data_IF_539940279315
#
_entry.id   IF_539940279315
#
_cell.length_a   1.000
_cell.length_b   1.000
_cell.length_c   1.000
_cell.angle_alpha   90.00
_cell.angle_beta   90.00
_cell.angle_gamma   90.00
#
_symmetry.space_group_name_H-M   'P 1'
#
loop_
_entity.id
_entity.type
_entity.pdbx_description
1 polymer ?
#
# COMPACT_ATOMS: atom_id res chain seq x y z
N UNK A 1 -19.55 27.60 0.99
CA UNK A 1 -18.78 27.29 -0.06
C UNK A 1 -18.00 27.94 -0.77
N UNK A 2 -16.92 28.31 -0.53
CA UNK A 2 -16.11 29.43 -0.99
C UNK A 2 -15.90 29.70 -2.30
N UNK A 3 -16.01 30.89 -2.99
CA UNK A 3 -16.03 31.48 -4.49
C UNK A 3 -14.91 30.39 -5.15
N UNK A 4 -13.72 30.01 -4.25
CA UNK A 4 -12.55 29.39 -5.12
C UNK A 4 -12.54 28.13 -5.44
N UNK A 5 -13.67 27.50 -5.69
CA UNK A 5 -13.34 25.84 -6.13
C UNK A 5 -13.84 25.53 -7.21
N UNK A 6 -14.37 26.85 -7.97
CA UNK A 6 -16.05 26.26 -8.93
C UNK A 6 -14.42 25.88 -10.13
N UNK A 7 -14.83 24.67 -10.72
CA UNK A 7 -13.95 24.75 -12.05
C UNK A 7 -14.17 25.08 -13.24
N UNK A 8 -15.29 25.94 -12.98
CA UNK A 8 -15.88 26.53 -14.74
C UNK A 8 -15.00 28.06 -14.89
N UNK A 9 -14.30 28.21 -13.37
CA UNK A 9 -13.26 29.22 -13.25
C UNK A 9 -12.14 28.61 -13.63
N UNK A 10 -11.59 27.91 -14.10
CA UNK A 10 -10.27 27.68 -14.21
C UNK A 10 -9.61 28.20 -15.27
N UNK A 11 -8.62 28.25 -15.94
CA UNK A 11 -8.34 28.73 -17.16
C UNK A 11 -7.97 27.23 -18.15
N UNK A 12 -7.93 27.42 -19.41
CA UNK A 12 -8.23 26.39 -20.64
C UNK A 12 -6.32 25.98 -19.99
N UNK A 13 -6.30 24.91 -20.37
CA UNK A 13 -7.38 23.64 -20.73
C UNK A 13 -8.06 22.98 -19.66
N UNK A 14 -7.85 23.25 -18.87
CA UNK A 14 -8.06 22.70 -17.26
C UNK A 14 -9.70 22.60 -17.05
N UNK A 15 -10.72 23.90 -17.35
CA UNK A 15 -11.42 24.20 -17.57
C UNK A 15 -12.37 22.85 -18.25
N UNK A 16 -12.08 23.06 -19.80
CA UNK A 16 -12.35 22.17 -20.97
C UNK A 16 -12.36 20.65 -20.12
N UNK A 17 -11.25 20.15 -19.69
CA UNK A 17 -11.24 19.40 -18.92
C UNK A 17 -11.97 19.12 -17.87
N UNK A 18 -12.00 19.53 -16.64
CA UNK A 18 -13.10 19.15 -15.93
C UNK A 18 -14.44 18.99 -16.11
N UNK A 19 -14.68 19.78 -17.37
CA UNK A 19 -16.32 19.62 -17.91
C UNK A 19 -16.74 18.59 -18.11
N UNK A 20 -15.38 17.55 -19.11
CA UNK A 20 -15.19 16.63 -19.93
C UNK A 20 -15.44 15.45 -18.98
N UNK A 21 -14.67 15.76 -17.72
CA UNK A 21 -13.92 14.30 -16.74
C UNK A 21 -15.78 14.53 -16.02
N UNK A 22 -16.32 15.43 -15.87
CA UNK A 22 -17.85 16.05 -14.93
C UNK A 22 -18.84 14.92 -15.80
N UNK A 23 -18.52 14.81 -16.89
CA UNK A 23 -19.94 14.10 -18.12
C UNK A 23 -19.61 12.85 -17.31
N UNK A 24 -18.52 12.54 -17.20
CA UNK A 24 -18.32 11.13 -17.56
C UNK A 24 -18.80 10.36 -15.96
N UNK A 25 -18.84 11.52 -14.55
CA UNK A 25 -19.41 11.13 -13.19
C UNK A 25 -20.83 10.72 -13.38
N UNK A 26 -21.29 11.36 -13.83
CA UNK A 26 -22.55 11.15 -13.83
C UNK A 26 -23.15 9.76 -14.53
N UNK A 27 -22.48 9.43 -14.78
CA UNK A 27 -22.40 7.75 -15.52
C UNK A 27 -22.21 6.46 -13.94
N UNK A 28 -21.24 6.70 -13.04
CA UNK A 28 -21.24 6.34 -12.09
C UNK A 28 -22.62 6.24 -11.19
N UNK A 29 -22.77 4.32 -10.50
CA UNK A 29 -24.00 4.51 -9.49
C UNK A 29 -23.57 4.95 -8.55
N UNK A 30 -22.34 5.02 -7.92
CA UNK A 30 -21.93 5.35 -6.90
C UNK A 30 -21.90 7.17 -6.40
N UNK A 31 -21.86 7.58 -5.69
CA UNK A 31 -22.41 9.28 -6.08
C UNK A 31 -20.96 9.68 -5.09
N UNK A 32 -20.53 8.83 -4.27
CA UNK A 32 -19.05 8.96 -3.40
C UNK A 32 -17.62 9.14 -4.16
N UNK A 33 -17.85 8.00 -5.54
CA UNK A 33 -16.70 8.00 -6.25
C UNK A 33 -16.77 8.67 -7.67
N UNK A 34 -17.45 9.64 -7.56
CA UNK A 34 -17.86 10.86 -8.51
C UNK A 34 -16.43 11.81 -8.88
N UNK A 35 -16.00 12.37 -7.53
CA UNK A 35 -15.05 13.18 -7.43
C UNK A 35 -13.85 13.11 -7.40
N UNK A 36 -13.86 11.20 -6.75
CA UNK A 36 -12.39 10.62 -6.92
C UNK A 36 -12.20 10.25 -8.72
N UNK A 37 -13.56 9.58 -9.72
CA UNK A 37 -13.12 9.61 -10.91
C UNK A 37 -12.74 10.52 -11.87
N UNK A 38 -14.00 11.89 -11.31
CA UNK A 38 -13.00 13.47 -12.27
C UNK A 38 -11.90 13.70 -11.36
N UNK A 39 -11.24 13.56 -10.46
CA UNK A 39 -9.66 13.77 -10.36
C UNK A 39 -8.80 12.88 -10.80
N UNK A 40 -9.24 11.64 -10.89
CA UNK A 40 -8.53 10.64 -11.99
C UNK A 40 -8.29 10.70 -13.22
N UNK A 41 -9.51 11.58 -13.78
CA UNK A 41 -9.59 11.68 -15.35
C UNK A 41 -8.70 13.06 -15.54
N UNK A 42 -8.49 14.28 -14.61
CA UNK A 42 -7.69 15.47 -14.71
C UNK A 42 -6.94 14.91 -15.01
N UNK A 43 -6.08 14.44 -13.86
CA UNK A 43 -4.92 13.58 -13.14
C UNK A 43 -4.25 13.10 -15.07
N UNK A 44 -5.03 12.30 -15.22
CA UNK A 44 -4.71 11.24 -16.57
C UNK A 44 -4.56 12.25 -17.85
N UNK A 45 -5.83 13.35 -18.19
CA UNK A 45 -5.51 14.07 -19.05
C UNK A 45 -4.51 14.90 -19.17
N UNK A 46 -3.82 15.55 -17.59
CA UNK A 46 -2.49 16.25 -17.57
C UNK A 46 -1.34 15.25 -18.61
N UNK A 47 -1.14 14.44 -17.99
CA UNK A 47 -0.17 13.50 -18.08
C UNK A 47 0.13 13.39 -19.36
N UNK A 48 -1.20 12.64 -20.19
CA UNK A 48 -1.26 12.70 -21.67
C UNK A 48 -0.93 13.95 -22.63
N UNK A 49 -1.52 14.91 -22.21
CA UNK A 49 -1.33 16.03 -22.49
C UNK A 49 0.18 16.37 -22.37
N UNK A 50 0.77 16.39 -21.61
CA UNK A 50 2.68 16.52 -21.87
C UNK A 50 2.88 15.85 -22.85
N UNK A 51 2.94 13.97 -22.71
CA UNK A 51 3.48 13.81 -23.77
C UNK A 51 3.12 13.80 -25.14
N UNK A 52 1.76 14.33 -25.10
CA UNK A 52 1.85 15.01 -26.60
C UNK A 52 2.68 16.26 -26.87
N UNK A 53 2.72 17.33 -25.98
CA UNK A 53 3.08 18.53 -26.04
C UNK A 53 4.84 17.73 -26.50
N UNK A 54 5.42 17.15 -26.01
CA UNK A 54 6.89 16.47 -26.23
C UNK A 54 7.07 15.91 -27.47
N UNK A 55 5.98 15.34 -27.76
CA UNK A 55 5.71 15.35 -29.54
C UNK A 55 5.58 16.19 -30.24
N UNK A 56 5.21 17.60 -30.33
CA UNK A 56 5.09 18.54 -30.59
C UNK A 56 3.38 18.63 -31.05
N UNK A 57 2.50 17.87 -30.64
CA UNK A 57 1.22 18.18 -30.84
C UNK A 57 0.27 18.32 -29.65
N UNK A 58 -0.82 19.29 -29.91
CA UNK A 58 -2.14 19.35 -29.00
C UNK A 58 -2.41 17.81 -28.93
N UNK A 59 -3.01 17.83 -27.55
CA UNK A 59 -4.15 16.80 -26.97
C UNK A 59 -5.79 17.49 -27.38
N UNK A 60 -6.05 16.58 -28.88
CA UNK A 60 -7.40 17.32 -29.28
C UNK A 60 -8.79 17.25 -28.30
N UNK A 61 -9.58 17.35 -27.95
CA UNK A 61 -10.55 16.98 -27.42
C UNK A 61 -11.03 15.97 -27.67
N UNK A 62 -11.35 15.18 -28.90
CA UNK A 62 -11.70 13.61 -29.20
C UNK A 62 -10.60 12.85 -28.37
N UNK A 63 -9.46 13.35 -28.26
CA UNK A 63 -8.29 12.59 -27.37
C UNK A 63 -8.78 12.57 -25.91
N UNK A 64 -9.10 13.97 -25.41
CA UNK A 64 -9.50 13.89 -23.95
C UNK A 64 -10.25 12.65 -23.77
N UNK A 65 -11.19 12.83 -24.75
CA UNK A 65 -12.87 11.77 -24.41
C UNK A 65 -12.54 10.95 -24.13
N UNK A 66 -11.54 10.45 -25.07
CA UNK A 66 -10.55 8.66 -25.17
C UNK A 66 -10.06 8.45 -23.88
N UNK A 67 -9.39 9.44 -23.43
CA UNK A 67 -8.48 9.50 -22.24
C UNK A 67 -9.55 8.82 -21.07
N UNK A 68 -10.29 10.19 -20.82
CA UNK A 68 -11.72 10.13 -19.96
C UNK A 68 -12.23 8.56 -20.10
N UNK A 69 -12.72 8.27 -20.95
CA UNK A 69 -13.68 6.75 -21.23
C UNK A 69 -12.58 5.79 -20.61
N UNK A 70 -11.02 5.87 -20.86
CA UNK A 70 -10.34 4.87 -21.12
C UNK A 70 -10.23 4.79 -19.04
N UNK A 71 -9.86 6.00 -18.57
CA UNK A 71 -9.71 6.03 -17.31
C UNK A 71 -11.06 5.63 -16.22
N UNK A 72 -12.22 6.04 -17.10
CA UNK A 72 -13.65 5.80 -15.92
C UNK A 72 -13.48 3.83 -16.07
N UNK A 73 -12.99 3.62 -17.29
CA UNK A 73 -13.02 2.19 -17.49
C UNK A 73 -12.09 1.35 -16.66
N UNK A 74 -10.68 1.87 -16.15
CA UNK A 74 -9.55 1.56 -15.31
C UNK A 74 -9.96 1.76 -14.04
N UNK A 75 -10.81 2.55 -13.74
CA UNK A 75 -11.39 3.17 -12.13
C UNK A 75 -12.35 1.76 -11.19
N UNK A 76 -13.50 1.53 -12.81
CA UNK A 76 -14.15 0.18 -12.25
C UNK A 76 -13.35 -1.32 -12.40
N UNK A 77 -12.38 -1.66 -13.39
CA UNK A 77 -11.65 -2.41 -13.55
C UNK A 77 -10.86 -2.31 -11.86
N UNK A 78 -10.25 -1.54 -11.61
CA UNK A 78 -9.76 -1.45 -9.76
C UNK A 78 -10.82 -1.78 -8.80
N UNK A 79 -11.88 -0.99 -8.50
CA UNK A 79 -13.12 -1.19 -8.11
C UNK A 79 -13.20 -2.89 -7.93
N UNK A 80 -13.36 -3.07 -8.77
CA UNK A 80 -13.94 -4.73 -9.22
C UNK A 80 -12.41 -6.12 -8.70
N UNK A 81 -11.81 -5.11 -8.83
CA UNK A 81 -10.39 -6.06 -8.57
C UNK A 81 -10.10 -6.06 -7.09
N UNK A 82 -10.69 -5.18 -6.74
CA UNK A 82 -10.25 -4.79 -5.07
C UNK A 82 -11.99 -5.70 -4.49
N UNK A 83 -12.68 -5.46 -5.27
CA UNK A 83 -14.02 -6.67 -4.57
C UNK A 83 -13.65 -7.86 -5.18
N UNK A 84 -12.60 -8.28 -6.04
CA UNK A 84 -12.42 -9.82 -5.99
C UNK A 84 -11.43 -10.28 -4.61
N UNK A 85 -11.09 -9.35 -4.14
CA UNK A 85 -10.61 -10.14 -2.64
C UNK A 85 -11.52 -9.58 -1.81
N UNK A 86 -12.08 -10.76 -1.30
CA UNK A 86 -13.25 -10.52 -0.35
C UNK A 86 -12.52 -9.94 1.13
N UNK A 87 -12.65 -8.58 1.29
CA UNK A 87 -12.11 -7.99 2.08
C UNK A 87 -13.19 -7.72 3.27
N UNK A 88 -12.77 -8.29 4.38
CA UNK A 88 -14.18 -7.96 5.76
C UNK A 88 -13.74 -6.68 6.54
N UNK A 89 -14.12 -5.80 6.64
CA UNK A 89 -13.77 -4.99 8.00
C UNK A 89 -13.30 -5.40 8.87
N UNK A 90 -12.46 -4.80 9.25
CA UNK A 90 -11.83 -5.58 10.69
C UNK A 90 -12.52 -4.65 12.08
N UNK A 91 -13.46 -3.79 11.60
CA UNK A 91 -13.84 -2.72 12.63
C UNK A 91 -15.45 -3.28 12.62
N UNK A 92 -16.23 -4.16 11.74
CA UNK A 92 -17.02 -4.94 11.79
C UNK A 92 -17.49 -5.53 12.71
N UNK A 93 -18.98 -5.84 14.15
CA UNK A 93 -19.49 -5.86 14.79
C UNK A 93 -19.47 -7.54 14.12
N UNK A 94 -19.14 -8.27 15.15
CA UNK A 94 -19.47 -9.90 15.17
C UNK A 94 -20.21 -10.39 16.37
N UNK A 95 -20.81 -11.37 16.43
CA UNK A 95 -21.42 -11.91 17.64
C UNK A 95 -20.49 -13.35 18.41
N UNK A 96 -19.98 -13.25 19.82
CA UNK A 96 -19.58 -14.37 20.09
C UNK A 96 -20.83 -15.27 20.83
N UNK A 97 -19.91 -16.45 21.26
CA UNK A 97 -20.84 -17.67 21.33
C UNK A 97 -22.06 -17.58 22.44
N UNK A 98 -21.36 -16.51 23.12
CA UNK A 98 -22.43 -15.75 24.56
C UNK A 98 -23.39 -15.03 24.04
N UNK A 99 -23.76 -14.69 22.68
CA UNK A 99 -24.38 -13.55 22.01
C UNK A 99 -24.13 -11.84 21.94
N UNK A 100 -22.90 -11.85 22.83
CA UNK A 100 -21.83 -10.28 23.35
C UNK A 100 -21.76 -9.84 21.46
N UNK A 101 -21.83 -8.51 21.33
CA UNK A 101 -21.19 -8.05 20.24
C UNK A 101 -19.47 -7.48 20.72
N UNK A 102 -18.91 -7.90 19.43
CA UNK A 102 -17.26 -7.55 19.75
C UNK A 102 -16.74 -7.25 18.27
N UNK A 103 -15.93 -6.63 18.07
CA UNK A 103 -15.45 -6.03 16.37
C UNK A 103 -14.38 -7.54 16.22
N UNK A 104 -14.34 -7.85 14.69
CA UNK A 104 -13.40 -8.53 14.56
C UNK A 104 -12.33 -8.81 14.61
N UNK A 105 -11.81 -7.71 15.00
CA UNK A 105 -10.31 -7.00 14.82
C UNK A 105 -9.79 -7.78 16.43
N UNK A 106 -10.91 -7.81 17.48
CA UNK A 106 -10.30 -8.12 18.58
C UNK A 106 -10.67 -9.71 18.69
N UNK A 107 -10.75 -10.34 17.45
CA UNK A 107 -11.25 -11.98 17.36
C UNK A 107 -10.06 -11.96 17.00
N UNK A 108 -9.52 -11.73 15.91
CA UNK A 108 -8.21 -12.31 14.88
C UNK A 108 -6.90 -12.79 15.93
N UNK A 109 -6.60 -13.91 15.91
CA UNK A 109 -5.30 -14.07 16.36
C UNK A 109 -3.63 -13.74 15.60
N UNK A 110 -3.09 -12.97 16.52
CA UNK A 110 -1.80 -12.78 16.05
C UNK A 110 -0.92 -14.14 15.55
N UNK A 111 -0.80 -14.81 14.60
CA UNK A 111 -0.21 -16.11 14.23
C UNK A 111 1.38 -15.82 13.94
N UNK A 112 1.74 -14.40 13.43
CA UNK A 112 3.04 -13.93 13.94
C UNK A 112 3.37 -13.35 15.13
N UNK A 113 3.26 -13.62 15.73
CA UNK A 113 2.89 -13.38 17.80
C UNK A 113 4.47 -12.77 18.06
N UNK A 114 5.21 -12.21 18.59
CA UNK A 114 6.62 -12.86 19.46
C UNK A 114 6.70 -14.07 20.16
N UNK A 115 6.67 -15.16 20.37
CA UNK A 115 6.95 -16.23 20.98
C UNK A 115 7.86 -15.39 22.06
N UNK A 116 7.59 -15.41 23.33
CA UNK A 116 8.22 -14.78 24.14
C UNK A 116 9.09 -16.14 25.35
N UNK A 117 8.54 -17.21 25.03
CA UNK A 117 9.37 -18.14 25.33
C UNK A 117 10.80 -18.61 24.83
N UNK A 118 10.21 -18.74 23.55
CA UNK A 118 11.30 -18.54 22.28
C UNK A 118 12.44 -17.69 22.33
N UNK A 119 11.94 -16.03 22.27
CA UNK A 119 12.95 -15.28 22.69
C UNK A 119 13.45 -15.05 23.87
N UNK A 120 12.98 -15.57 24.98
CA UNK A 120 13.48 -15.68 26.60
C UNK A 120 14.85 -16.85 26.11
N UNK A 121 14.22 -18.06 25.76
CA UNK A 121 15.41 -19.03 25.30
C UNK A 121 16.46 -18.90 24.38
N UNK A 122 15.97 -17.99 23.76
CA UNK A 122 17.01 -17.48 22.84
C UNK A 122 18.13 -16.58 23.30
N UNK A 123 17.75 -15.19 24.17
CA UNK A 123 18.20 -14.70 24.74
C UNK A 123 19.16 -15.24 25.98
N UNK A 124 18.82 -15.97 27.02
CA UNK A 124 19.57 -17.33 28.12
C UNK A 124 20.62 -18.06 27.34
N UNK A 125 20.30 -18.64 25.76
CA UNK A 125 21.22 -19.74 25.02
C UNK A 125 21.99 -18.40 24.67
N UNK A 126 22.05 -17.27 24.12
CA UNK A 126 22.94 -16.36 24.17
C UNK A 126 23.86 -16.12 24.77
N UNK A 127 23.43 -15.30 26.47
CA UNK A 127 24.21 -14.89 27.42
C UNK A 127 24.83 -16.08 27.95
N UNK A 128 24.60 -17.63 27.66
CA UNK A 128 25.27 -18.26 28.34
C UNK A 128 26.92 -19.05 27.16
N UNK A 129 26.86 -18.44 26.50
CA UNK A 129 27.79 -18.25 25.25
C UNK A 129 28.86 -17.64 25.19
N UNK A 130 30.53 -18.52 25.19
CA UNK A 130 31.65 -17.67 25.25
C UNK A 130 31.46 -16.25 24.65
N UNK A 131 32.45 -15.03 25.09
CA UNK A 131 32.32 -13.78 25.03
C UNK A 131 32.83 -13.75 23.28
N UNK A 132 33.33 -14.59 22.75
CA UNK A 132 33.55 -14.54 21.36
C UNK A 132 32.59 -14.52 20.54
N UNK A 133 32.13 -15.81 20.34
CA UNK A 133 30.93 -16.08 19.86
C UNK A 133 29.63 -15.27 19.63
N UNK A 134 29.70 -14.50 21.00
CA UNK A 134 28.60 -12.96 21.05
C UNK A 134 28.89 -12.21 20.40
N UNK A 135 30.38 -12.20 20.24
CA UNK A 135 30.85 -10.85 19.28
C UNK A 135 30.75 -10.65 18.04
N UNK A 136 30.63 -12.24 17.60
CA UNK A 136 30.48 -12.59 16.60
C UNK A 136 28.96 -11.97 16.36
N UNK A 137 28.17 -12.98 16.50
CA UNK A 137 26.87 -12.61 16.54
C UNK A 137 26.23 -10.84 16.45
N UNK A 138 27.04 -10.18 17.39
CA UNK A 138 26.81 -8.85 17.77
C UNK A 138 27.28 -7.73 16.49
N UNK A 139 28.47 -8.66 15.93
CA UNK A 139 28.90 -8.32 14.75
C UNK A 139 27.98 -8.22 13.77
N UNK A 140 27.61 -9.43 13.36
CA UNK A 140 26.72 -9.76 12.22
C UNK A 140 25.04 -9.10 12.73
N UNK A 141 24.68 -8.48 13.38
CA UNK A 141 23.43 -7.35 13.95
C UNK A 141 23.44 -6.30 13.42
N UNK A 142 24.95 -5.71 13.97
CA UNK A 142 24.95 -4.39 14.23
C UNK A 142 25.93 -3.47 12.87
N UNK A 143 26.44 -4.47 12.88
CA UNK A 143 27.71 -4.66 11.56
C UNK A 143 27.68 -4.77 10.17
N UNK A 144 27.91 -4.03 8.93
CA UNK A 144 27.57 -4.43 7.09
C UNK A 144 28.08 -6.47 7.96
N UNK A 145 27.36 -7.70 7.07
CA UNK A 145 27.80 -8.91 7.57
C UNK A 145 28.97 -8.93 6.22
N UNK A 146 29.53 -8.13 5.31
CA UNK A 146 30.32 -8.08 4.80
C UNK A 146 31.79 -8.07 5.75
N UNK A 147 31.88 -7.61 6.61
CA UNK A 147 32.74 -7.52 7.59
C UNK A 147 33.29 -8.46 8.41
N UNK A 148 32.50 -9.42 8.37
CA UNK A 148 32.45 -10.93 9.47
C UNK A 148 34.29 -11.75 8.96
N UNK A 149 34.92 -11.71 9.57
CA UNK A 149 35.67 -13.13 9.36
C UNK A 149 35.48 -14.42 8.74
N UNK A 150 35.88 -14.93 7.92
CA UNK A 150 35.60 -16.31 8.08
C UNK A 150 35.55 -17.00 9.27
N UNK A 151 36.03 -16.86 10.29
CA UNK A 151 36.05 -17.44 11.88
C UNK A 151 35.06 -16.79 12.92
N UNK A 152 34.60 -15.84 12.58
CA UNK A 152 33.05 -15.14 12.94
C UNK A 152 32.15 -16.19 12.34
N UNK A 153 32.01 -16.32 10.95
CA UNK A 153 31.20 -17.49 10.26
C UNK A 153 31.12 -18.66 11.02
N UNK A 154 32.27 -19.31 11.27
CA UNK A 154 32.41 -20.59 12.00
C UNK A 154 31.61 -20.21 13.36
N UNK A 155 32.21 -19.74 14.29
CA UNK A 155 31.16 -19.30 15.51
C UNK A 155 29.87 -19.32 15.39
N UNK A 156 29.56 -18.49 14.44
CA UNK A 156 27.83 -18.46 14.02
C UNK A 156 27.12 -19.65 13.74
N UNK A 157 27.91 -20.31 12.89
CA UNK A 157 27.33 -21.47 12.57
C UNK A 157 27.05 -22.70 13.63
N UNK A 158 28.45 -22.32 14.38
CA UNK A 158 28.60 -23.43 15.41
C UNK A 158 27.32 -23.09 16.53
N UNK A 159 27.08 -22.08 16.95
CA UNK A 159 25.91 -21.14 17.63
C UNK A 159 24.55 -21.36 17.38
N UNK A 160 24.08 -21.22 15.28
CA UNK A 160 22.59 -21.95 15.29
C UNK A 160 22.60 -24.01 14.93
N UNK A 161 24.08 -24.33 14.90
CA UNK A 161 23.97 -25.60 14.81
C UNK A 161 23.50 -26.16 16.42
N UNK A 162 24.14 -25.98 17.39
CA UNK A 162 23.71 -25.52 19.03
C UNK A 162 22.83 -25.42 19.29
N UNK A 163 22.07 -24.75 18.90
CA UNK A 163 20.68 -23.80 19.21
C UNK A 163 19.54 -24.62 18.45
N UNK A 164 19.22 -25.45 18.69
CA UNK A 164 18.08 -25.96 17.91
C UNK A 164 16.88 -26.28 19.39
N UNK A 165 16.17 -25.26 19.05
CA UNK A 165 14.85 -25.09 19.54
C UNK A 165 13.50 -26.21 18.51
#
# INVERSE_FOLDING_TARGET
YSEALDYDRLPEPWREWARIAKSFTYQLDDQWDREDLMHNIIVRLVAVAEEYRQKGKPLTKGGCIRVAQYTRLRFYDQKKRWRRVSSVSLNSTIKDDDGNETELINTLIAHNGVDLDAWLDFKNYYQSRPPKERRAIRKLITENWRKLSGYDWKLIREFRAQYKV
#
